data_IF_283460420035
#
_entry.id   IF_283460420035
#
_cell.length_a   1.000
_cell.length_b   1.000
_cell.length_c   1.000
_cell.angle_alpha   90.00
_cell.angle_beta   90.00
_cell.angle_gamma   90.00
#
_symmetry.space_group_name_H-M   'P 1'
#
loop_
_entity.id
_entity.type
_entity.pdbx_description
1 polymer ?
#
# COMPACT_ATOMS: atom_id res chain seq x y z
N UNK A 1 -5.96 10.63 -1.28
CA UNK A 1 -5.73 9.86 0.38
C UNK A 1 -5.73 8.57 0.22
N UNK A 2 -4.45 7.77 0.71
CA UNK A 2 -4.50 6.46 0.79
C UNK A 2 -4.51 5.73 1.72
N UNK A 3 -4.93 4.53 2.17
CA UNK A 3 -5.16 3.75 3.15
C UNK A 3 -5.13 2.20 2.75
N UNK A 4 -4.16 1.48 3.81
CA UNK A 4 -4.35 -0.22 3.61
C UNK A 4 -5.60 -0.29 3.98
N UNK A 5 -6.62 -1.13 3.66
CA UNK A 5 -7.30 -2.31 4.21
C UNK A 5 -6.97 -3.36 4.72
N UNK A 6 -7.48 -3.63 5.86
CA UNK A 6 -6.78 -5.22 6.86
C UNK A 6 -8.05 -5.90 7.18
N UNK A 7 -8.31 -6.85 7.13
CA UNK A 7 -9.04 -7.96 7.45
C UNK A 7 -8.99 -7.30 9.09
N UNK A 8 -10.34 -6.66 9.68
CA UNK A 8 -10.17 -7.01 11.83
C UNK A 8 -11.21 -8.19 12.21
N UNK A 9 -11.37 -7.85 13.19
CA UNK A 9 -12.21 -8.80 14.19
C UNK A 9 -13.63 -8.66 14.03
N UNK A 10 -14.18 -7.58 13.31
CA UNK A 10 -14.98 -6.32 13.21
C UNK A 10 -15.67 -6.06 11.34
N UNK A 11 -14.50 -7.33 10.86
CA UNK A 11 -14.61 -6.60 9.30
C UNK A 11 -13.86 -6.15 8.41
N UNK A 12 -13.42 -5.05 7.97
CA UNK A 12 -12.46 -4.43 7.14
C UNK A 12 -11.89 -3.06 8.06
N UNK A 13 -10.75 -2.81 8.72
CA UNK A 13 -10.36 -1.92 8.83
C UNK A 13 -9.10 -1.15 8.35
N UNK A 14 -9.48 0.34 8.03
CA UNK A 14 -8.72 0.99 7.11
C UNK A 14 -7.55 1.58 7.76
N UNK A 15 -6.19 1.60 7.50
CA UNK A 15 -5.15 1.98 7.90
C UNK A 15 -4.38 3.19 7.06
N UNK A 16 -4.89 4.53 7.67
CA UNK A 16 -4.48 5.45 6.57
C UNK A 16 -2.91 5.60 6.51
N UNK A 17 -2.28 5.29 5.32
CA UNK A 17 -0.74 5.59 4.89
C UNK A 17 -0.52 7.17 4.63
N UNK A 18 0.32 7.62 5.93
CA UNK A 18 0.53 9.16 6.03
C UNK A 18 1.96 9.16 5.16
N UNK A 19 2.48 8.56 5.00
CA UNK A 19 3.88 8.30 4.09
C UNK A 19 4.04 7.16 2.98
N UNK A 20 3.55 8.38 1.62
CA UNK A 20 3.96 7.54 0.41
C UNK A 20 5.20 8.53 -0.74
N UNK A 21 4.76 7.70 -1.59
CA UNK A 21 5.50 8.52 -2.92
C UNK A 21 5.47 7.12 -4.42
N UNK A 22 5.26 7.80 -5.31
CA UNK A 22 5.53 7.54 -6.63
C UNK A 22 6.93 6.90 -6.76
N UNK A 23 7.59 5.74 -6.92
CA UNK A 23 8.75 5.35 -7.23
C UNK A 23 9.12 4.99 -8.56
N UNK A 24 8.09 4.86 -9.45
CA UNK A 24 8.16 4.29 -11.03
C UNK A 24 6.55 4.91 -11.51
N UNK A 25 6.44 6.03 -12.61
CA UNK A 25 5.42 6.09 -13.47
C UNK A 25 4.98 4.53 -14.18
N UNK A 26 6.25 3.89 -15.22
CA UNK A 26 6.19 3.02 -15.88
C UNK A 26 7.40 2.18 -15.80
N UNK A 27 7.01 0.67 -15.55
CA UNK A 27 5.50 0.55 -14.63
C UNK A 27 4.87 1.16 -13.69
N UNK A 28 3.61 1.34 -12.79
CA UNK A 28 3.77 2.09 -11.73
C UNK A 28 4.34 0.99 -10.53
N UNK A 29 5.19 1.89 -9.66
CA UNK A 29 5.66 1.92 -8.78
C UNK A 29 5.51 2.66 -7.14
N UNK A 30 4.56 2.49 -6.29
CA UNK A 30 4.71 3.20 -5.28
C UNK A 30 4.91 2.55 -4.20
N UNK A 31 5.98 3.32 -3.32
CA UNK A 31 6.71 3.17 -1.87
C UNK A 31 5.55 3.75 -0.90
N UNK A 32 5.03 2.58 -0.06
CA UNK A 32 4.59 3.00 1.44
C UNK A 32 5.21 3.56 1.90
N UNK A 33 5.38 4.10 3.34
CA UNK A 33 6.41 3.82 4.35
C UNK A 33 5.69 3.96 5.26
N UNK A 34 5.68 2.71 6.35
CA UNK A 34 5.01 2.21 7.63
C UNK A 34 5.80 1.88 8.03
N UNK A 35 5.82 3.11 9.69
CA UNK A 35 5.93 2.53 11.04
C UNK A 35 5.82 1.43 11.73
N UNK A 36 6.29 0.71 12.45
CA UNK A 36 6.34 -0.22 13.37
C UNK A 36 4.73 -0.05 14.03
N UNK A 37 4.52 -1.40 14.45
CA UNK A 37 2.84 -1.26 14.34
C UNK A 37 2.28 -2.40 15.18
N UNK A 38 1.54 -2.41 16.12
CA UNK A 38 1.08 -3.88 16.46
C UNK A 38 0.09 -4.23 15.35
N UNK A 39 -0.84 -3.91 14.34
CA UNK A 39 -1.44 -4.64 13.95
C UNK A 39 -1.16 -4.66 12.35
N UNK A 40 -0.73 -3.29 11.33
CA UNK A 40 -1.04 -3.21 10.10
C UNK A 40 0.41 -3.66 9.68
N UNK A 41 1.67 -3.51 10.65
CA UNK A 41 3.25 -3.52 10.21
C UNK A 41 3.34 -5.23 9.86
N UNK A 42 2.94 -5.94 10.90
CA UNK A 42 3.09 -7.30 10.93
C UNK A 42 2.95 -7.89 9.97
N UNK A 43 1.27 -7.39 9.38
CA UNK A 43 0.60 -7.95 7.95
C UNK A 43 1.33 -7.91 6.91
N UNK A 44 1.43 -6.38 6.97
CA UNK A 44 2.17 -5.78 5.69
C UNK A 44 3.45 -6.42 5.27
N UNK A 45 4.32 -6.44 6.26
CA UNK A 45 5.31 -7.38 6.29
C UNK A 45 5.22 -8.98 6.06
N UNK A 46 4.31 -9.29 6.19
CA UNK A 46 4.25 -10.91 5.35
C UNK A 46 3.12 -10.93 4.70
N UNK A 47 2.89 -10.03 3.71
CA UNK A 47 1.66 -10.26 2.66
C UNK A 47 2.85 -9.76 1.31
N UNK A 48 1.87 -10.62 0.43
CA UNK A 48 2.87 -10.26 -0.69
C UNK A 48 1.80 -9.54 -1.62
N UNK A 49 0.28 -9.21 -1.20
CA UNK A 49 -0.60 -8.40 -1.94
C UNK A 49 -1.35 -7.58 -0.46
N UNK A 50 -2.11 -5.98 -0.97
CA UNK A 50 -2.41 -5.48 -0.15
C UNK A 50 -3.39 -4.58 -0.84
N UNK A 51 -4.67 -4.52 -0.49
CA UNK A 51 -5.80 -3.64 -1.07
C UNK A 51 -6.11 -2.32 -0.49
N UNK A 52 -5.14 -1.71 -1.20
CA UNK A 52 -5.26 0.14 -1.16
C UNK A 52 -6.41 0.96 -1.32
N UNK A 53 -6.97 1.75 -0.42
CA UNK A 53 -8.09 2.66 -1.11
C UNK A 53 -7.66 4.04 -1.50
N UNK A 54 -7.45 4.28 -2.35
CA UNK A 54 -7.11 5.91 -3.31
C UNK A 54 -8.64 6.66 -3.78
N UNK A 55 -8.71 7.59 -2.58
CA UNK A 55 -9.38 8.41 -3.25
C UNK A 55 -11.17 7.51 -3.26
N UNK A 56 -11.02 6.91 -2.04
CA UNK A 56 -12.73 5.93 -1.95
C UNK A 56 -12.41 4.85 -2.60
N UNK A 57 -11.84 4.83 -3.92
CA UNK A 57 -12.09 3.29 -4.50
C UNK A 57 -11.09 2.47 -3.89
N UNK A 58 -11.09 1.24 -3.75
CA UNK A 58 -10.50 -0.43 -3.49
C UNK A 58 -9.75 -0.97 -4.58
N UNK A 59 -8.32 -1.02 -4.69
CA UNK A 59 -7.33 -1.88 -5.72
C UNK A 59 -6.71 -2.52 -5.24
N UNK A 60 -6.19 -3.35 -5.69
CA UNK A 60 -5.72 -4.38 -5.38
C UNK A 60 -3.96 -4.33 -6.09
N UNK A 61 -3.13 -4.19 -5.27
CA UNK A 61 -1.79 -4.09 -5.46
C UNK A 61 -1.10 -5.45 -4.83
N UNK A 62 0.20 -6.11 -5.49
CA UNK A 62 1.52 -7.03 -4.98
C UNK A 62 2.63 -6.11 -3.96
N UNK A 63 2.68 -7.09 -3.77
CA UNK A 63 4.00 -6.11 -2.54
C UNK A 63 5.55 -6.99 -3.32
N UNK A 64 5.96 -6.73 -4.29
CA UNK A 64 7.59 -7.50 -4.76
C UNK A 64 8.72 -6.67 -3.49
N UNK A 65 8.67 -5.88 -3.09
CA UNK A 65 9.82 -5.48 -2.72
C UNK A 65 9.15 -4.99 -1.24
N UNK A 66 10.29 -5.09 -0.44
CA UNK A 66 9.99 -4.84 0.80
C UNK A 66 11.85 -4.21 1.31
N UNK A 67 11.55 -3.09 1.80
CA UNK A 67 12.87 -2.37 2.51
C UNK A 67 12.89 -2.07 3.70
N UNK A 68 13.46 -2.31 4.74
CA UNK A 68 13.62 -2.12 5.58
C UNK A 68 14.82 -1.14 6.11
N UNK A 69 14.33 0.08 6.64
CA UNK A 69 15.17 1.84 6.75
C UNK A 69 14.62 1.97 8.25
N UNK A 70 16.00 1.48 8.92
CA UNK A 70 16.00 2.00 10.37
C UNK A 70 14.85 1.37 10.94
N UNK A 71 13.59 2.40 11.48
CA UNK A 71 12.78 1.61 12.15
C UNK A 71 11.83 1.06 10.66
N UNK A 72 11.55 2.05 10.10
CA UNK A 72 10.45 1.99 9.09
C UNK A 72 10.81 0.89 7.81
N UNK A 73 9.29 0.39 7.41
CA UNK A 73 9.45 -0.39 6.33
C UNK A 73 9.05 0.24 4.88
N UNK A 74 9.57 0.33 3.99
CA UNK A 74 9.17 0.97 2.66
C UNK A 74 8.72 -0.56 2.13
N UNK A 75 7.46 -0.47 1.89
CA UNK A 75 6.28 -1.46 0.64
C UNK A 75 6.49 -0.94 -0.51
N UNK A 76 6.78 -1.64 -1.97
CA UNK A 76 7.10 -0.93 -3.07
C UNK A 76 5.90 -2.27 -3.53
N UNK A 77 4.54 -1.15 -3.85
CA UNK A 77 3.40 -2.03 -4.22
C UNK A 77 3.54 -1.80 -5.96
N UNK A 78 2.91 -2.65 -6.55
CA UNK A 78 2.51 -2.14 -8.22
C UNK A 78 1.27 -2.57 -8.42
N UNK A 79 0.45 -2.04 -9.14
CA UNK A 79 -1.40 -2.21 -8.89
C UNK A 79 -1.59 -3.75 -10.08
N UNK A 80 -2.24 -4.53 -9.50
CA UNK A 80 -2.39 -5.97 -10.21
C UNK A 80 -2.98 -5.27 -11.77
N UNK A 81 -2.80 -6.81 -12.79
CA UNK A 81 -3.44 -5.89 -13.96
C UNK A 81 -4.77 -5.97 -14.20
N UNK A 82 -5.09 -4.79 -14.51
CA UNK A 82 -6.67 -4.57 -14.74
C UNK A 82 -7.02 -3.31 -13.96
N UNK A 83 -5.91 -3.27 -12.72
CA UNK A 83 -6.33 -1.76 -11.52
C UNK A 83 -5.53 -0.59 -11.55
N UNK A 84 -4.54 -0.91 -12.96
CA UNK A 84 -3.97 0.68 -13.42
C UNK A 84 -4.37 1.80 -13.76
N UNK A 85 -5.50 1.47 -14.58
CA UNK A 85 -5.66 2.88 -15.68
C UNK A 85 -5.99 4.26 -14.19
N UNK A 86 -5.33 5.22 -14.47
CA UNK A 86 -5.80 5.78 -13.70
C UNK A 86 -5.46 6.44 -12.07
N UNK A 87 -4.56 5.12 -11.65
CA UNK A 87 -4.30 5.10 -10.14
C UNK A 87 -3.42 6.28 -10.31
N UNK A 88 -2.31 6.91 -11.03
CA UNK A 88 -0.68 7.53 -11.39
C UNK A 88 -1.89 8.81 -10.97
N UNK A 89 -3.18 9.64 -11.62
CA UNK A 89 -3.79 10.63 -11.58
C UNK A 89 -4.25 10.51 -10.36
N UNK A 90 -4.64 9.98 -9.34
CA UNK A 90 -5.10 10.27 -8.19
C UNK A 90 -4.13 10.43 -7.07
N UNK A 91 -2.98 10.27 -7.44
CA UNK A 91 -1.76 10.15 -6.68
C UNK A 91 -1.05 11.52 -6.73
N UNK A 92 -1.38 12.41 -7.94
CA UNK A 92 -0.98 13.51 -7.67
C UNK A 92 -2.13 14.88 -6.90
#
# INVERSE_FOLDING_TARGET
MISVVIPSNHGKEKVKIDHYFVASDEPLFIGLIISPSEKTWPRMKNADSAILEISGKSYSFSIPYKIEVGRNTIFFVAPEPGDSAGILELLK
#
